data_IF_775675105404
#
_entry.id   IF_775675105404
#
_cell.length_a   1.000
_cell.length_b   1.000
_cell.length_c   1.000
_cell.angle_alpha   90.00
_cell.angle_beta   90.00
_cell.angle_gamma   90.00
#
_symmetry.space_group_name_H-M   'P 1'
#
loop_
_entity.id
_entity.type
_entity.pdbx_description
1 polymer ?
#
# COMPACT_ATOMS: atom_id res chain seq x y z
N UNK A 1 17.45 4.03 -17.10
CA UNK A 1 16.95 4.14 -17.23
C UNK A 1 15.86 3.73 -16.15
N UNK A 2 15.40 4.53 -15.31
CA UNK A 2 14.81 4.22 -13.75
C UNK A 2 13.50 3.14 -13.89
N UNK A 3 13.76 2.34 -13.33
CA UNK A 3 11.91 1.36 -12.91
C UNK A 3 11.23 1.77 -11.70
N UNK A 4 12.16 2.68 -10.77
CA UNK A 4 11.23 2.72 -9.56
C UNK A 4 10.32 3.83 -9.70
N UNK A 5 9.45 3.13 -8.87
CA UNK A 5 8.34 4.36 -8.76
C UNK A 5 8.30 4.69 -7.13
N UNK A 6 7.92 5.68 -7.00
CA UNK A 6 6.94 5.48 -5.16
C UNK A 6 5.85 5.46 -4.98
N UNK A 7 5.11 4.74 -4.17
CA UNK A 7 3.78 4.57 -4.07
C UNK A 7 3.51 4.84 -2.72
N UNK A 8 2.65 5.87 -2.18
CA UNK A 8 2.18 6.62 -1.26
C UNK A 8 1.01 5.82 0.05
N UNK A 9 1.28 5.68 0.69
CA UNK A 9 0.32 5.25 2.00
C UNK A 9 0.06 6.09 2.81
N UNK A 10 -1.55 6.45 2.92
CA UNK A 10 -2.30 7.43 3.98
C UNK A 10 -2.42 6.78 4.91
N UNK A 11 -1.76 6.89 5.90
CA UNK A 11 -2.25 6.30 7.03
C UNK A 11 -2.41 6.84 8.51
N UNK A 12 -3.68 6.73 8.73
CA UNK A 12 -3.94 8.28 9.81
C UNK A 12 -3.37 9.40 9.07
N UNK A 13 -2.96 10.73 9.94
CA UNK A 13 -2.65 11.84 9.57
C UNK A 13 -0.73 11.34 8.94
N UNK A 14 -0.63 10.55 8.79
CA UNK A 14 1.00 9.86 8.10
C UNK A 14 0.91 9.80 6.59
N UNK A 15 1.80 10.04 5.73
CA UNK A 15 2.19 9.94 4.41
C UNK A 15 3.30 8.78 4.74
N UNK A 16 3.14 7.93 4.24
CA UNK A 16 4.72 6.97 3.91
C UNK A 16 4.39 6.35 2.41
N UNK A 17 5.84 6.69 2.16
CA UNK A 17 6.68 6.28 0.81
C UNK A 17 7.48 5.29 0.62
N UNK A 18 6.96 4.29 -0.33
CA UNK A 18 7.54 2.77 -0.64
C UNK A 18 8.33 3.05 -1.84
N UNK A 19 9.41 3.12 -1.85
CA UNK A 19 10.11 3.22 -3.14
C UNK A 19 10.29 1.58 -3.89
N UNK A 20 9.58 1.13 -4.98
CA UNK A 20 9.85 0.20 -5.65
C UNK A 20 10.06 0.12 -7.00
N UNK A 21 9.60 -1.29 -7.25
CA UNK A 21 10.01 -1.02 -9.13
C UNK A 21 8.52 -1.61 -9.67
N UNK A 22 8.70 -1.38 -11.19
CA UNK A 22 7.46 -1.81 -11.88
C UNK A 22 7.33 -2.69 -11.98
N UNK A 23 8.23 -4.22 -11.55
CA UNK A 23 8.00 -5.24 -11.67
C UNK A 23 7.56 -5.81 -10.42
N UNK A 24 7.73 -5.49 -9.20
CA UNK A 24 7.67 -6.33 -8.23
C UNK A 24 5.76 -6.26 -7.71
N UNK A 25 5.73 -7.50 -6.93
CA UNK A 25 3.86 -7.49 -6.55
C UNK A 25 3.68 -6.62 -5.59
N UNK A 26 2.75 -6.65 -5.65
CA UNK A 26 1.80 -5.68 -5.24
C UNK A 26 2.18 -6.36 -3.37
N UNK A 27 1.82 -7.16 -3.39
CA UNK A 27 2.10 -7.43 -1.88
C UNK A 27 3.36 -7.85 -1.41
N UNK A 28 4.94 -7.55 -2.08
CA UNK A 28 5.95 -6.94 -1.61
C UNK A 28 6.02 -5.58 -1.15
N UNK A 29 5.36 -4.99 -1.79
CA UNK A 29 5.35 -3.30 -1.41
C UNK A 29 4.41 -3.28 -0.30
N UNK A 30 3.18 -3.79 0.06
CA UNK A 30 2.54 -3.67 1.35
C UNK A 30 3.28 -4.55 2.50
N UNK A 31 3.96 -5.71 2.37
CA UNK A 31 4.68 -5.85 3.17
C UNK A 31 5.88 -4.88 3.83
N UNK A 32 6.38 -4.34 2.78
CA UNK A 32 7.59 -2.71 2.90
C UNK A 32 6.53 -2.20 3.71
N UNK A 33 5.32 -1.79 3.64
CA UNK A 33 4.51 -1.28 4.40
C UNK A 33 4.30 -1.46 5.97
N UNK A 34 4.12 -2.51 5.66
CA UNK A 34 3.59 -2.97 7.27
C UNK A 34 5.28 -2.96 8.18
N UNK A 35 6.52 -3.14 7.57
CA UNK A 35 7.59 -2.97 8.44
C UNK A 35 8.05 -1.66 8.66
N UNK A 36 7.57 -0.67 7.85
CA UNK A 36 7.57 0.47 7.59
C UNK A 36 6.97 1.43 8.54
N UNK A 37 5.63 1.22 8.70
CA UNK A 37 4.36 1.60 9.69
C UNK A 37 4.63 1.06 10.82
N UNK A 38 5.24 -0.18 11.12
CA UNK A 38 4.99 -1.08 12.41
C UNK A 38 3.58 -1.50 12.62
N UNK A 39 3.11 -2.37 11.64
CA UNK A 39 1.43 -2.37 11.68
C UNK A 39 1.32 -4.40 11.54
N UNK A 40 1.06 -4.81 11.59
CA UNK A 40 0.24 -6.15 11.36
C UNK A 40 -0.11 -6.11 10.31
N UNK A 41 -0.07 -7.49 9.35
CA UNK A 41 -1.70 -7.57 8.15
C UNK A 41 -2.42 -7.61 8.63
N UNK A 42 -2.86 -8.15 9.62
CA UNK A 42 -4.47 -8.31 10.00
C UNK A 42 -4.93 -7.18 10.65
N UNK A 43 -4.21 -5.99 11.02
CA UNK A 43 -4.93 -4.99 11.94
C UNK A 43 -4.86 -3.37 10.75
N UNK A 44 -4.84 -3.74 9.30
CA UNK A 44 -5.00 -2.59 8.09
C UNK A 44 -5.63 -3.24 7.06
N UNK A 45 -6.04 -2.74 6.31
CA UNK A 45 -6.55 -2.86 5.11
C UNK A 45 -6.55 -1.59 3.84
N UNK A 46 -6.28 -2.07 2.97
CA UNK A 46 -5.66 -1.17 1.61
C UNK A 46 -7.10 -0.38 0.81
N UNK A 47 -7.34 0.68 0.35
CA UNK A 47 -8.43 1.05 -0.55
C UNK A 47 -7.49 1.93 -1.79
N UNK A 48 -7.84 1.50 -2.67
CA UNK A 48 -7.58 2.14 -3.77
C UNK A 48 -9.05 3.39 -4.51
N UNK A 49 -8.90 4.24 -4.44
CA UNK A 49 -10.04 5.35 -5.44
C UNK A 49 -11.18 4.50 -4.71
N UNK A 50 -11.18 4.75 -3.48
CA UNK A 50 -12.55 4.08 -2.61
C UNK A 50 -12.93 2.68 -2.25
N UNK A 51 -12.04 2.40 -3.03
CA UNK A 51 -12.70 0.97 -2.72
C UNK A 51 -11.26 -0.28 -2.44
N UNK A 52 -11.93 -1.33 -1.54
CA UNK A 52 -10.83 -1.86 -1.01
C UNK A 52 -9.92 -2.89 -2.17
N UNK A 53 -8.74 -2.79 -1.66
CA UNK A 53 -7.79 -3.52 -2.99
C UNK A 53 -7.09 -5.30 -2.17
N UNK A 54 -7.23 -6.00 -3.39
CA UNK A 54 -7.60 -6.99 -2.77
C UNK A 54 -6.53 -7.81 -4.37
N UNK A 55 -5.65 -7.21 -4.52
CA UNK A 55 -4.92 -7.94 -5.96
C UNK A 55 -3.64 -8.47 -5.17
N UNK A 56 -3.48 -8.63 -4.67
CA UNK A 56 -2.08 -9.50 -3.86
C UNK A 56 -1.09 -9.73 -4.73
N UNK A 57 -1.62 -10.74 -5.81
CA UNK A 57 -0.47 -11.85 -6.96
C UNK A 57 -0.35 -10.77 -8.07
N UNK A 58 -0.63 -9.54 -7.87
CA UNK A 58 -0.20 -8.80 -9.35
C UNK A 58 1.37 -7.93 -9.03
N UNK A 59 1.63 -7.56 -10.37
CA UNK A 59 2.94 -6.83 -10.15
C UNK A 59 2.32 -5.06 -10.56
N UNK A 60 2.91 -4.37 -9.93
CA UNK A 60 2.68 -2.78 -10.16
C UNK A 60 2.54 -2.58 -11.48
N UNK A 61 3.44 -3.02 -12.22
CA UNK A 61 3.09 -2.89 -14.18
C UNK A 61 1.38 -3.86 -14.24
N UNK A 62 1.65 -5.19 -14.11
CA UNK A 62 0.55 -5.48 -14.65
C UNK A 62 -1.14 -4.58 -14.01
N UNK A 63 -1.18 -3.75 -12.45
CA UNK A 63 -1.92 -3.00 -12.46
C UNK A 63 -1.70 -2.00 -12.68
N UNK A 64 -1.17 -0.97 -13.83
CA UNK A 64 -0.79 -0.09 -14.52
C UNK A 64 -1.23 0.81 -12.95
N UNK A 65 -0.33 0.35 -12.38
CA UNK A 65 0.52 1.93 -11.26
C UNK A 65 1.27 2.52 -11.85
N UNK A 66 1.49 3.72 -11.41
CA UNK A 66 2.49 4.69 -11.52
C UNK A 66 3.06 5.65 -10.67
N UNK A 67 3.81 5.84 -11.30
CA UNK A 67 4.57 6.82 -9.29
C UNK A 67 3.72 8.20 -8.56
N UNK A 68 3.29 7.83 -7.54
CA UNK A 68 2.82 8.36 -6.39
C UNK A 68 1.16 7.98 -6.81
N UNK A 69 1.19 7.14 -7.18
CA UNK A 69 0.24 6.29 -7.06
C UNK A 69 -0.30 6.14 -5.36
N UNK A 70 -1.39 5.90 -4.51
CA UNK A 70 -1.78 6.62 -3.53
C UNK A 70 -2.66 5.55 -3.06
N UNK A 71 -2.65 4.62 -1.86
CA UNK A 71 -3.45 3.93 -1.38
C UNK A 71 -4.07 4.45 -0.03
N UNK A 72 -5.26 4.65 0.49
CA UNK A 72 -5.40 5.15 1.93
C UNK A 72 -5.33 3.31 2.75
N UNK A 73 -4.96 3.63 3.82
CA UNK A 73 -4.85 2.71 4.43
C UNK A 73 -5.87 3.01 5.99
N UNK A 74 -6.56 2.15 6.02
CA UNK A 74 -7.27 2.10 7.55
C UNK A 74 -7.13 0.63 8.26
N UNK A 75 -6.86 1.39 9.63
CA UNK A 75 -6.87 0.55 11.01
C UNK A 75 -8.21 -0.15 11.36
N UNK A 76 -7.80 -1.65 11.11
CA UNK A 76 -9.54 -2.39 11.60
C UNK A 76 -9.19 -2.51 13.20
N UNK A 77 -7.99 -2.39 14.01
CA UNK A 77 -7.57 -2.40 14.87
C UNK A 77 -8.56 -1.40 15.84
N UNK A 78 -9.39 -0.52 15.52
CA UNK A 78 -9.79 0.11 16.47
C UNK A 78 -11.19 0.77 15.47
N UNK A 79 -11.47 -0.10 14.93
CA UNK A 79 -12.63 0.33 14.31
C UNK A 79 -13.70 0.49 14.90
N UNK A 80 -14.37 -0.28 16.20
CA UNK A 80 -15.36 -0.24 17.16
C UNK A 80 -15.32 0.63 18.15
N UNK A 81 -14.35 1.84 18.05
CA UNK A 81 -14.02 2.96 18.73
C UNK A 81 -14.15 2.49 20.05
N UNK A 82 -13.89 1.41 20.54
CA UNK A 82 -13.67 0.90 21.33
C UNK A 82 -13.10 2.07 22.48
#
# INVERSE_FOLDING_TARGET
MNDFINIKFNFGNKNLMIQCKKTDQISDVFRSFYVKAQVKPEDVKFYYNGREFTFWGKTLEQLGLVNFTSFDVVSEKYVNGA
#
